data_IF_796194411022
#
_entry.id   IF_796194411022
#
_cell.length_a   1.000
_cell.length_b   1.000
_cell.length_c   1.000
_cell.angle_alpha   90.00
_cell.angle_beta   90.00
_cell.angle_gamma   90.00
#
_symmetry.space_group_name_H-M   'P 1'
#
loop_
_entity.id
_entity.type
_entity.pdbx_description
1 polymer ?
#
# COMPACT_ATOMS: atom_id res chain seq x y z
N UNK A 1 -26.27 0.01 7.93
CA UNK A 1 -24.71 -0.15 6.74
C UNK A 1 -23.88 0.75 7.71
N UNK A 2 -22.23 0.25 7.23
CA UNK A 2 -21.03 -0.49 7.56
C UNK A 2 -20.42 0.87 6.66
N UNK A 3 -19.65 1.73 7.44
CA UNK A 3 -18.66 2.13 6.32
C UNK A 3 -17.25 1.61 6.52
N UNK A 4 -16.63 1.39 6.15
CA UNK A 4 -15.21 0.67 5.81
C UNK A 4 -13.92 1.96 6.11
N UNK A 5 -13.22 1.82 7.34
CA UNK A 5 -12.42 3.28 7.94
C UNK A 5 -11.60 2.61 7.61
N UNK A 6 -10.76 1.31 7.87
CA UNK A 6 -9.43 0.83 7.64
C UNK A 6 -8.88 -0.37 7.72
N UNK A 7 -7.69 -0.57 6.97
CA UNK A 7 -7.53 -1.84 7.19
C UNK A 7 -6.39 -2.03 7.90
N UNK A 8 -5.52 -3.00 8.24
CA UNK A 8 -4.39 -3.48 9.16
C UNK A 8 -3.54 -4.24 8.48
N UNK A 9 -2.21 -3.85 8.94
CA UNK A 9 -1.16 -5.06 8.42
C UNK A 9 -0.27 -4.79 9.71
N UNK A 10 0.90 -5.99 9.67
CA UNK A 10 1.61 -5.92 10.97
C UNK A 10 2.71 -5.65 10.25
N UNK A 11 3.82 -4.84 10.98
CA UNK A 11 5.08 -4.26 10.42
C UNK A 11 6.41 -4.29 11.67
N UNK A 12 7.57 -4.77 11.42
CA UNK A 12 8.15 -5.17 12.04
C UNK A 12 9.39 -3.88 12.35
N UNK A 13 9.35 -2.63 11.34
CA UNK A 13 10.30 -1.99 11.68
C UNK A 13 9.04 -0.65 11.31
N UNK A 14 8.54 -0.21 12.12
CA UNK A 14 7.90 0.91 11.92
C UNK A 14 8.17 2.57 10.66
N UNK A 15 9.19 2.97 11.53
CA UNK A 15 10.00 4.11 11.09
C UNK A 15 10.48 3.66 9.19
N UNK A 16 10.84 2.49 8.51
CA UNK A 16 11.27 1.96 7.79
C UNK A 16 9.81 1.60 6.94
N UNK A 17 8.49 1.47 7.60
CA UNK A 17 7.18 1.33 7.08
C UNK A 17 6.81 2.47 6.63
N UNK A 18 6.67 3.81 7.95
CA UNK A 18 6.18 5.09 7.68
C UNK A 18 7.30 5.75 6.46
N UNK A 19 8.51 5.55 6.21
CA UNK A 19 9.28 6.24 5.13
C UNK A 19 8.55 5.47 3.66
N UNK A 20 8.18 4.05 3.72
CA UNK A 20 7.95 3.63 2.68
C UNK A 20 6.35 4.37 2.00
N UNK A 21 5.61 4.26 2.90
CA UNK A 21 4.18 4.60 2.97
C UNK A 21 4.12 6.17 2.18
N UNK A 22 5.06 6.60 2.47
CA UNK A 22 5.25 8.40 2.50
C UNK A 22 5.83 8.82 1.31
N UNK A 23 7.00 8.00 1.00
CA UNK A 23 7.44 8.72 -0.60
C UNK A 23 6.56 7.82 -1.79
N UNK A 24 5.61 6.38 -1.38
CA UNK A 24 4.95 4.89 -2.74
C UNK A 24 4.06 6.41 -2.69
N UNK A 25 3.31 6.23 -1.56
CA UNK A 25 1.58 6.03 -1.70
C UNK A 25 1.53 7.70 -1.17
N UNK A 26 1.84 8.71 -1.00
CA UNK A 26 1.74 9.77 -0.07
C UNK A 26 0.94 10.00 0.99
N UNK A 27 1.03 8.31 1.67
CA UNK A 27 0.03 8.26 2.93
C UNK A 27 1.15 8.97 4.08
N UNK A 28 0.65 9.21 4.70
CA UNK A 28 0.94 10.09 6.02
C UNK A 28 0.22 10.07 7.38
N UNK A 29 1.08 9.55 8.58
CA UNK A 29 0.52 9.21 9.64
C UNK A 29 -0.14 10.77 10.14
N UNK A 30 -1.71 10.11 10.47
CA UNK A 30 -2.62 10.82 11.15
C UNK A 30 -2.99 11.02 12.56
N UNK A 31 -2.59 9.94 13.52
CA UNK A 31 -3.13 9.32 14.87
C UNK A 31 -2.01 8.07 15.03
N UNK A 32 -2.21 7.92 15.94
CA UNK A 32 -1.11 7.36 16.66
C UNK A 32 -1.45 6.65 17.92
N UNK A 33 -1.53 5.61 18.30
CA UNK A 33 -1.53 5.10 20.12
C UNK A 33 -1.07 4.34 20.47
N UNK A 34 0.41 4.49 21.32
CA UNK A 34 1.51 4.27 21.38
C UNK A 34 1.37 2.75 23.03
N UNK A 35 1.24 2.04 22.88
CA UNK A 35 1.39 1.40 24.56
C UNK A 35 2.61 0.51 24.54
N UNK A 36 2.78 -0.30 25.57
CA UNK A 36 4.19 -0.69 26.01
C UNK A 36 4.76 -1.65 25.70
N UNK A 37 3.75 -2.50 24.76
CA UNK A 37 3.96 -4.00 24.04
C UNK A 37 3.67 -3.59 22.65
N UNK A 38 3.05 -2.82 21.89
CA UNK A 38 2.63 -2.08 20.86
C UNK A 38 2.51 -1.21 20.57
N UNK A 39 1.91 -0.44 19.15
CA UNK A 39 1.88 0.66 18.82
C UNK A 39 1.25 0.68 17.32
N UNK A 40 0.13 1.24 17.06
CA UNK A 40 -0.87 1.95 16.54
C UNK A 40 -0.93 2.69 15.58
N UNK A 41 -0.68 3.07 14.67
CA UNK A 41 -0.51 4.23 13.24
C UNK A 41 -1.45 4.20 12.43
N UNK A 42 -1.81 5.19 11.80
CA UNK A 42 -2.69 5.52 11.05
C UNK A 42 -2.72 6.04 10.23
N UNK A 43 -2.51 5.69 8.73
CA UNK A 43 -1.82 6.46 7.80
C UNK A 43 -3.07 6.88 6.64
N UNK A 44 -3.26 8.05 5.95
CA UNK A 44 -4.08 8.27 5.02
C UNK A 44 -3.46 9.93 4.25
N UNK A 45 -3.84 9.89 3.11
CA UNK A 45 -3.73 11.67 2.75
C UNK A 45 -5.26 12.18 2.47
N UNK A 46 -5.07 13.34 1.87
CA UNK A 46 -5.87 14.08 1.82
C UNK A 46 -7.46 13.82 1.07
N UNK A 47 -7.15 12.51 0.48
CA UNK A 47 -7.99 11.86 -1.17
C UNK A 47 -8.69 10.84 -0.06
N UNK A 48 -7.94 10.36 1.05
CA UNK A 48 -8.55 9.06 1.51
C UNK A 48 -9.80 9.41 3.30
N UNK A 49 -10.81 9.05 3.22
CA UNK A 49 -11.67 8.24 4.20
C UNK A 49 -10.87 7.11 4.77
N UNK A 50 -10.85 6.32 4.14
CA UNK A 50 -10.08 5.17 4.67
C UNK A 50 -8.66 5.42 5.09
N UNK A 51 -7.97 4.50 6.39
CA UNK A 51 -6.63 4.65 6.62
C UNK A 51 -6.32 3.26 6.66
N UNK A 52 -4.86 3.22 6.20
CA UNK A 52 -3.99 2.28 6.36
C UNK A 52 -3.27 1.73 7.99
N UNK A 53 -3.46 1.15 8.42
CA UNK A 53 -3.48 1.37 10.26
C UNK A 53 -2.06 0.08 10.12
N UNK A 54 -0.92 0.79 11.01
CA UNK A 54 0.15 -0.31 10.40
C UNK A 54 0.33 -0.76 12.05
N UNK A 55 0.19 -1.95 12.37
CA UNK A 55 0.35 -2.43 13.83
C UNK A 55 2.13 -2.78 14.18
N UNK A 56 2.56 -2.61 14.86
CA UNK A 56 3.99 -2.65 15.38
C UNK A 56 3.77 -3.52 16.55
N UNK A 57 4.30 -4.73 17.01
CA UNK A 57 3.90 -5.72 18.25
C UNK A 57 5.81 -4.83 18.40
N UNK A 58 6.06 -4.34 19.15
CA UNK A 58 6.93 -4.12 19.90
C UNK A 58 8.06 -5.38 20.56
N UNK A 59 9.37 -5.74 20.23
CA UNK A 59 10.22 -7.02 20.63
C UNK A 59 10.07 -8.10 19.43
N UNK A 60 9.09 -7.96 18.56
CA UNK A 60 9.23 -9.29 17.78
C UNK A 60 10.38 -8.57 16.44
N UNK A 61 11.45 -9.96 15.97
CA UNK A 61 11.83 -9.59 15.34
C UNK A 61 12.17 -10.40 13.88
N UNK A 62 11.16 -11.76 13.94
CA UNK A 62 11.08 -12.43 13.20
C UNK A 62 9.70 -12.14 12.04
N UNK A 63 9.84 -12.34 10.45
CA UNK A 63 8.75 -11.99 9.69
C UNK A 63 7.76 -12.63 9.68
N UNK A 64 6.64 -11.55 9.61
CA UNK A 64 5.39 -12.19 9.85
C UNK A 64 5.21 -13.50 8.06
N UNK A 65 3.92 -14.25 8.34
CA UNK A 65 4.26 -15.05 7.63
C UNK A 65 2.44 -14.62 6.70
N UNK A 66 2.19 -14.40 5.54
CA UNK A 66 1.11 -13.74 5.05
C UNK A 66 0.34 -14.76 4.37
N UNK A 67 0.90 -16.01 4.43
CA UNK A 67 0.06 -17.31 3.99
C UNK A 67 -0.75 -17.07 2.21
N UNK A 68 -1.37 -17.98 1.96
CA UNK A 68 -2.06 -17.72 0.51
C UNK A 68 -3.11 -17.05 0.60
N UNK A 69 -3.83 -16.57 1.82
CA UNK A 69 -5.27 -16.10 1.52
C UNK A 69 -5.01 -13.99 1.62
N UNK A 70 -4.09 -13.78 1.55
CA UNK A 70 -3.94 -12.30 1.58
C UNK A 70 -3.83 -12.19 -0.04
N UNK A 71 -4.51 -10.86 -0.58
CA UNK A 71 -4.28 -9.88 -1.64
C UNK A 71 -3.24 -9.31 -1.45
N UNK A 72 -3.94 -7.93 -1.90
CA UNK A 72 -3.07 -6.87 -1.82
C UNK A 72 -4.27 -5.41 -1.69
N UNK A 73 -3.28 -4.55 -1.62
CA UNK A 73 -4.57 -3.27 -1.31
C UNK A 73 -4.32 -2.85 -2.71
N UNK A 74 -5.58 -2.06 -3.59
CA UNK A 74 -5.43 -1.41 -4.80
C UNK A 74 -5.60 -0.19 -4.21
N UNK A 75 -4.77 0.68 -5.15
CA UNK A 75 -4.77 2.33 -5.46
C UNK A 75 -5.13 2.96 -6.36
N UNK A 76 -5.43 4.11 -6.23
CA UNK A 76 -5.39 4.36 -8.10
C UNK A 76 -4.30 5.79 -8.09
N UNK A 77 -3.83 5.84 -9.30
CA UNK A 77 -2.88 6.93 -9.90
C UNK A 77 -3.29 7.19 -11.21
N UNK A 78 -2.44 8.70 -11.42
CA UNK A 78 -3.34 9.25 -12.60
C UNK A 78 -2.58 8.34 -13.88
N UNK A 79 -1.58 8.13 -13.78
CA UNK A 79 -0.81 7.10 -14.79
C UNK A 79 0.03 6.36 -14.40
N UNK A 80 -0.27 4.97 -14.75
CA UNK A 80 1.04 4.10 -14.59
C UNK A 80 2.14 3.63 -14.70
N UNK A 81 2.62 4.14 -15.47
CA UNK A 81 3.96 4.18 -16.59
C UNK A 81 4.57 5.66 -15.43
N UNK A 82 3.57 6.11 -15.52
CA UNK A 82 4.83 7.43 -15.18
C UNK A 82 5.39 7.42 -13.62
N UNK A 83 4.23 6.63 -12.85
CA UNK A 83 4.30 6.27 -11.30
C UNK A 83 5.55 5.13 -11.28
N UNK A 84 5.46 4.38 -12.15
CA UNK A 84 6.08 3.14 -11.74
C UNK A 84 7.71 3.80 -12.15
N UNK A 85 8.26 4.31 -13.13
CA UNK A 85 8.98 5.40 -13.36
C UNK A 85 9.77 6.21 -12.42
N UNK A 86 8.78 6.86 -11.87
CA UNK A 86 9.28 7.69 -10.64
C UNK A 86 9.51 6.78 -9.23
N UNK A 87 9.15 5.59 -9.29
CA UNK A 87 9.98 4.55 -8.41
C UNK A 87 10.67 4.29 -8.53
N UNK A 88 10.99 3.95 -9.57
CA UNK A 88 12.31 3.32 -9.82
C UNK A 88 13.36 4.49 -9.66
N UNK A 89 13.17 5.59 -10.16
CA UNK A 89 14.54 7.17 -9.63
C UNK A 89 14.06 7.13 -8.54
N UNK A 90 13.35 6.71 -7.58
CA UNK A 90 13.42 6.85 -6.13
C UNK A 90 14.84 5.64 -5.41
N UNK A 91 14.81 4.75 -6.58
CA UNK A 91 15.39 3.38 -5.91
C UNK A 91 14.66 2.02 -5.34
N UNK A 92 13.26 2.24 -5.35
CA UNK A 92 12.08 1.27 -5.16
C UNK A 92 12.37 0.34 -6.63
N UNK A 93 11.80 -0.74 -5.85
CA UNK A 93 11.53 -2.16 -7.20
C UNK A 93 10.08 -2.46 -7.40
N UNK A 94 9.43 -1.26 -7.99
CA UNK A 94 8.10 -2.64 -8.83
C UNK A 94 8.13 -2.82 -9.68
N UNK A 95 6.88 -3.61 -9.95
CA UNK A 95 7.34 -4.47 -11.08
C UNK A 95 6.79 -4.37 -12.11
N UNK A 96 7.01 -4.57 -13.81
CA UNK A 96 6.58 -3.80 -14.90
C UNK A 96 5.38 -3.46 -15.02
N UNK A 97 4.76 -2.52 -15.32
CA UNK A 97 3.46 -2.27 -15.70
C UNK A 97 2.75 -3.79 -16.74
N UNK A 98 2.06 -3.60 -16.42
CA UNK A 98 0.65 -4.54 -17.39
C UNK A 98 -0.84 -4.22 -17.48
N UNK A 99 -1.26 -4.84 -18.40
CA UNK A 99 -2.83 -4.11 -19.55
C UNK A 99 -3.12 -5.92 -18.95
N UNK A 100 -4.59 -5.57 -18.32
CA UNK A 100 -5.35 -6.33 -18.40
C UNK A 100 -6.80 -5.73 -19.19
N UNK A 101 -7.07 -7.10 -20.27
CA UNK A 101 -7.98 -7.19 -21.19
C UNK A 101 -9.00 -8.01 -21.09
N UNK A 102 -10.11 -7.16 -21.45
CA UNK A 102 -11.27 -8.22 -21.87
C UNK A 102 -11.78 -8.58 -23.44
N UNK A 103 -11.13 -9.06 -24.58
CA UNK A 103 -10.95 -8.85 -25.87
C UNK A 103 -9.74 -7.77 -26.00
N UNK A 104 -10.58 -7.25 -26.96
CA UNK A 104 -9.96 -5.53 -27.13
C UNK A 104 -10.34 -4.67 -26.15
N UNK A 105 -10.99 -4.59 -25.01
CA UNK A 105 -10.97 -3.70 -24.14
C UNK A 105 -10.14 -3.84 -22.69
N UNK A 106 -9.41 -2.43 -22.50
CA UNK A 106 -8.54 -2.49 -21.61
C UNK A 106 -9.53 -1.94 -20.11
N UNK A 107 -9.47 -2.86 -19.28
CA UNK A 107 -9.88 -2.92 -17.80
C UNK A 107 -8.67 -2.23 -17.17
N UNK A 108 -8.08 -2.61 -16.94
CA UNK A 108 -7.05 -1.71 -16.13
C UNK A 108 -5.48 -1.85 -16.67
N UNK A 109 -5.25 -1.00 -16.55
CA UNK A 109 -3.64 -0.75 -16.71
C UNK A 109 -2.79 -0.69 -15.23
N UNK A 110 -1.51 -1.21 -14.72
CA UNK A 110 -1.49 -1.65 -13.18
C UNK A 110 0.07 -1.95 -13.37
N UNK A 111 0.35 -2.00 -11.97
CA UNK A 111 1.99 -2.58 -11.52
C UNK A 111 1.76 -2.93 -10.28
N UNK A 112 2.75 -3.87 -9.61
CA UNK A 112 2.84 -4.45 -8.28
C UNK A 112 4.66 -3.60 -7.75
N UNK A 113 3.87 -3.42 -6.28
CA UNK A 113 4.98 -3.19 -5.82
C UNK A 113 4.83 -3.99 -4.10
N UNK A 114 5.41 -4.57 -3.32
CA UNK A 114 6.07 -4.59 -2.18
C UNK A 114 6.30 -3.54 -1.37
N UNK A 115 5.53 -3.79 0.20
CA UNK A 115 6.07 -2.99 1.03
C UNK A 115 7.48 -3.53 1.93
N UNK A 116 7.87 -2.96 2.47
CA UNK A 116 9.50 -3.36 3.56
C UNK A 116 9.01 -4.80 4.10
N UNK A 117 7.36 -5.15 4.42
CA UNK A 117 7.08 -6.73 5.18
C UNK A 117 6.84 -7.56 3.86
N UNK A 118 6.66 -7.37 2.66
CA UNK A 118 6.45 -7.52 1.56
C UNK A 118 4.89 -8.06 1.50
N UNK A 119 3.80 -7.32 1.84
CA UNK A 119 2.20 -7.06 1.17
C UNK A 119 2.76 -6.15 0.19
N UNK A 120 1.65 -6.46 -1.03
CA UNK A 120 1.70 -6.36 -1.90
C UNK A 120 0.78 -5.54 -2.17
N UNK A 121 1.28 -4.33 -3.03
CA UNK A 121 0.20 -2.97 -4.11
C UNK A 121 -0.04 -3.18 -4.99
N UNK A 122 -0.96 -3.06 -5.12
CA UNK A 122 -1.19 -2.96 -6.54
C UNK A 122 -2.33 -1.19 -6.87
N UNK A 123 -0.99 -0.69 -7.92
CA UNK A 123 -0.75 0.50 -8.52
C UNK A 123 -2.18 0.74 -9.48
N UNK A 124 -3.30 1.30 -9.65
CA UNK A 124 -4.03 0.91 -11.08
C UNK A 124 -4.03 2.74 -11.59
N UNK A 125 -3.98 2.41 -12.92
CA UNK A 125 -4.21 3.96 -13.63
C UNK A 125 -5.64 3.94 -13.71
N UNK A 126 -5.84 4.88 -12.96
CA UNK A 126 -7.30 5.65 -12.67
C UNK A 126 -8.38 5.38 -14.43
N UNK A 127 -8.83 3.93 -14.26
CA UNK A 127 -9.90 3.86 -15.78
C UNK A 127 -10.58 3.01 -15.11
N UNK A 128 -12.03 3.18 -16.20
CA UNK A 128 -13.64 2.40 -15.98
C UNK A 128 -13.58 2.15 -14.30
N UNK A 129 -14.07 0.80 -13.66
CA UNK A 129 -14.51 0.55 -12.72
C UNK A 129 -13.15 1.57 -11.79
N UNK A 130 -11.87 1.58 -11.92
CA UNK A 130 -11.00 1.84 -11.07
C UNK A 130 -10.73 3.46 -10.84
N UNK A 131 -11.68 3.96 -9.95
CA UNK A 131 -11.30 5.51 -9.91
C UNK A 131 -10.88 5.61 -8.35
#
# INVERSE_FOLDING_TARGET
>A
MAKVIHSMIRVLDLERSLKFYAEVLDLHETHRLDFPDFALVYLRNAQNDFEVELTLNKGRAEPYTHGDGYGHIGVVVPDASASQAALLAKGYAPAAVKEFKRGDELLARFFFIQDPDGYKIEMLERHGHYR
#
